data_IF_604441672896
#
_entry.id   IF_604441672896
#
_cell.length_a   1.000
_cell.length_b   1.000
_cell.length_c   1.000
_cell.angle_alpha   90.00
_cell.angle_beta   90.00
_cell.angle_gamma   90.00
#
_symmetry.space_group_name_H-M   'P 1'
#
loop_
_entity.id
_entity.type
_entity.pdbx_description
1 polymer ?
#
# COMPACT_ATOMS: atom_id res chain seq x y z
N UNK A 1 -20.45 -30.00 -30.14
CA UNK A 1 -20.70 -28.04 -29.52
C UNK A 1 -21.67 -27.76 -28.24
N UNK A 2 -20.78 -28.13 -27.53
CA UNK A 2 -21.38 -27.19 -26.02
C UNK A 2 -20.01 -26.99 -25.33
N UNK A 3 -19.05 -26.52 -24.78
CA UNK A 3 -19.61 -25.05 -24.13
C UNK A 3 -19.03 -24.97 -23.40
N UNK A 4 -17.60 -24.41 -23.83
CA UNK A 4 -16.85 -24.37 -22.52
C UNK A 4 -17.07 -23.02 -21.93
N UNK A 5 -17.41 -22.57 -20.79
CA UNK A 5 -18.28 -21.56 -20.19
C UNK A 5 -17.60 -22.11 -18.37
N UNK A 6 -16.53 -21.65 -18.27
CA UNK A 6 -16.31 -21.90 -16.69
C UNK A 6 -15.00 -20.45 -16.71
N UNK A 7 -15.03 -19.88 -15.41
CA UNK A 7 -14.03 -19.15 -14.48
C UNK A 7 -13.79 -18.00 -14.61
N UNK A 8 -14.42 -16.58 -14.61
CA UNK A 8 -14.03 -15.60 -14.62
C UNK A 8 -14.40 -14.47 -13.32
N UNK A 9 -15.08 -15.77 -11.78
CA UNK A 9 -15.19 -14.84 -10.84
C UNK A 9 -14.07 -14.76 -9.73
N UNK A 10 -13.40 -13.46 -10.51
CA UNK A 10 -12.48 -12.91 -9.26
C UNK A 10 -13.06 -12.31 -8.27
N UNK A 11 -12.27 -12.53 -7.07
CA UNK A 11 -12.12 -12.49 -5.26
C UNK A 11 -11.72 -11.32 -5.46
N UNK A 12 -11.81 -10.03 -5.33
CA UNK A 12 -11.64 -9.04 -4.78
C UNK A 12 -11.03 -9.42 -3.20
N UNK A 13 -9.57 -9.54 -3.03
CA UNK A 13 -9.57 -9.21 -1.60
C UNK A 13 -9.43 -8.35 -0.84
N UNK A 14 -10.00 -8.09 0.14
CA UNK A 14 -10.47 -6.96 1.05
C UNK A 14 -9.25 -6.35 1.67
N UNK A 15 -8.57 -5.06 2.16
CA UNK A 15 -7.79 -4.53 1.84
C UNK A 15 -6.92 -5.16 2.90
N UNK A 16 -5.69 -5.42 3.33
CA UNK A 16 -4.95 -5.68 4.29
C UNK A 16 -4.47 -4.66 5.13
N UNK A 17 -4.67 -4.93 6.16
CA UNK A 17 -3.73 -4.03 7.50
C UNK A 17 -2.41 -3.97 7.15
N UNK A 18 -1.72 -2.69 6.88
CA UNK A 18 -0.76 -2.14 6.07
C UNK A 18 0.28 -2.11 6.74
N UNK A 19 -0.17 -1.53 8.60
CA UNK A 19 0.52 -1.45 9.35
C UNK A 19 1.19 -2.42 10.76
N UNK A 20 1.70 -3.55 10.86
CA UNK A 20 1.29 -4.25 12.01
C UNK A 20 1.47 -3.34 13.40
N UNK A 21 1.19 -3.36 14.51
CA UNK A 21 1.30 -3.24 16.10
C UNK A 21 2.76 -2.94 15.71
N UNK A 22 3.34 -2.01 15.99
CA UNK A 22 4.97 -1.54 16.34
C UNK A 22 5.17 -2.78 18.10
N UNK A 23 5.99 -3.13 17.95
CA UNK A 23 6.33 -4.26 19.62
C UNK A 23 6.99 -2.85 20.10
N UNK A 24 7.80 -1.60 19.66
CA UNK A 24 8.01 -0.58 20.36
C UNK A 24 6.91 0.54 20.11
N UNK A 25 6.78 0.97 21.22
CA UNK A 25 5.87 2.07 21.59
C UNK A 25 6.64 3.13 21.14
N UNK A 26 6.97 4.03 20.18
CA UNK A 26 7.74 5.31 19.79
C UNK A 26 6.32 6.22 19.72
N UNK A 27 6.51 7.08 20.85
CA UNK A 27 5.28 7.78 21.30
C UNK A 27 5.95 9.56 21.31
N UNK A 28 5.29 10.71 21.00
CA UNK A 28 5.72 11.83 21.48
C UNK A 28 4.79 12.62 22.33
N UNK A 29 5.02 13.29 23.41
CA UNK A 29 6.08 13.69 24.55
C UNK A 29 6.36 12.55 25.01
N UNK A 30 7.59 11.75 25.08
CA UNK A 30 8.31 11.22 25.62
C UNK A 30 7.60 11.07 27.41
N UNK A 31 7.88 9.75 27.85
CA UNK A 31 7.79 10.04 29.58
C UNK A 31 8.51 10.64 30.10
N UNK A 32 8.20 11.60 30.94
CA UNK A 32 6.97 11.23 32.28
C UNK A 32 5.43 12.32 31.65
N UNK A 33 5.87 13.10 30.33
CA UNK A 33 4.67 13.84 29.85
C UNK A 33 3.65 12.96 28.73
N UNK A 34 2.72 13.19 29.11
CA UNK A 34 1.09 12.04 28.38
C UNK A 34 1.68 12.26 27.10
N UNK A 35 1.35 11.34 26.47
CA UNK A 35 1.82 11.24 25.38
C UNK A 35 0.77 11.47 23.93
N UNK A 36 0.96 12.01 23.14
CA UNK A 36 0.01 12.62 21.98
C UNK A 36 0.09 11.99 20.70
N UNK A 37 0.87 11.52 20.53
CA UNK A 37 1.61 11.11 19.00
C UNK A 37 2.26 10.14 19.38
N UNK A 38 1.63 8.87 18.40
CA UNK A 38 2.61 7.67 18.08
C UNK A 38 2.55 7.24 16.40
N UNK A 39 3.93 6.73 16.76
CA UNK A 39 4.35 6.14 15.42
C UNK A 39 3.63 4.86 15.01
N UNK A 40 2.71 4.77 13.76
CA UNK A 40 2.88 3.61 13.37
C UNK A 40 3.23 3.13 12.30
N UNK A 41 4.09 3.62 11.35
CA UNK A 41 4.45 2.78 10.27
C UNK A 41 4.58 4.03 9.49
N UNK A 42 5.28 3.49 8.26
CA UNK A 42 5.39 4.84 7.32
C UNK A 42 5.37 4.09 5.83
N UNK A 43 4.84 4.82 4.67
CA UNK A 43 5.23 4.96 3.50
C UNK A 43 6.05 5.80 2.75
N UNK A 44 6.91 4.93 1.82
CA UNK A 44 7.78 5.49 1.30
C UNK A 44 7.48 5.45 -0.23
N UNK A 45 6.84 4.25 -0.87
CA UNK A 45 6.71 3.83 -2.08
C UNK A 45 5.10 3.61 -2.36
N UNK A 46 4.53 3.17 -3.31
CA UNK A 46 2.97 2.18 -3.83
C UNK A 46 3.44 1.46 -3.86
N UNK A 47 4.92 0.40 -3.26
CA UNK A 47 5.23 -1.24 -3.18
C UNK A 47 4.75 -1.33 -1.67
N UNK A 48 4.81 -0.17 -0.59
CA UNK A 48 4.56 -0.51 0.81
C UNK A 48 3.09 -0.74 0.81
N UNK A 49 2.46 -0.14 0.16
CA UNK A 49 0.66 -0.25 -0.40
C UNK A 49 0.83 -1.91 -0.93
N UNK A 50 0.56 -2.86 0.18
CA UNK A 50 0.16 -4.04 -0.65
C UNK A 50 -1.14 -3.95 -1.29
N UNK A 51 -1.16 -3.46 -1.97
CA UNK A 51 -2.06 -3.42 -3.29
C UNK A 51 -2.31 -4.32 -4.01
N UNK A 52 -3.14 -4.95 -3.94
CA UNK A 52 -3.55 -6.43 -4.00
C UNK A 52 -3.48 -6.82 -5.45
N UNK A 53 -2.42 -7.02 -5.77
CA UNK A 53 -1.98 -7.50 -7.11
C UNK A 53 -3.16 -8.65 -8.06
N UNK A 54 -3.31 -8.84 -9.06
CA UNK A 54 -4.05 -9.15 -9.83
C UNK A 54 -3.19 -10.44 -9.76
N UNK A 55 -3.99 -12.13 -10.22
CA UNK A 55 -3.20 -13.05 -10.04
C UNK A 55 -2.43 -13.21 -11.60
N UNK A 56 -3.11 -12.29 -12.51
CA UNK A 56 -2.26 -12.38 -13.65
C UNK A 56 -1.56 -11.51 -13.55
N UNK A 57 -1.21 -10.22 -12.77
CA UNK A 57 -0.41 -9.67 -12.49
C UNK A 57 0.51 -10.34 -11.87
N UNK A 58 0.99 -10.95 -11.08
CA UNK A 58 1.59 -12.05 -10.26
C UNK A 58 2.27 -13.19 -11.50
N UNK A 59 1.50 -14.07 -12.22
CA UNK A 59 1.91 -14.75 -12.67
C UNK A 59 3.01 -13.88 -14.48
N UNK A 60 2.58 -12.71 -14.82
CA UNK A 60 3.27 -11.84 -15.24
C UNK A 60 4.86 -11.36 -15.20
N UNK A 61 4.63 -10.67 -13.34
CA UNK A 61 5.78 -10.86 -12.72
C UNK A 61 7.02 -12.25 -12.46
N UNK A 62 6.31 -13.33 -12.38
CA UNK A 62 6.96 -14.64 -12.09
C UNK A 62 7.72 -14.97 -13.44
N UNK A 63 6.72 -14.63 -14.42
CA UNK A 63 7.65 -15.08 -16.16
C UNK A 63 8.26 -13.71 -16.55
N UNK A 64 7.77 -13.31 -16.90
CA UNK A 64 8.72 -11.75 -17.14
C UNK A 64 9.71 -10.81 -16.66
N UNK A 65 9.87 -11.37 -14.70
CA UNK A 65 10.27 -10.09 -13.94
C UNK A 65 9.61 -9.06 -13.25
N UNK A 66 10.06 -8.41 -12.10
CA UNK A 66 9.44 -7.28 -11.43
C UNK A 66 9.66 -6.39 -12.90
N UNK A 67 8.07 -5.58 -13.20
CA UNK A 67 7.99 -4.40 -14.02
C UNK A 67 8.89 -3.41 -13.38
N UNK A 68 8.70 -1.78 -14.17
CA UNK A 68 9.72 -0.69 -14.12
C UNK A 68 9.33 -0.36 -12.02
N UNK A 69 10.54 -0.29 -11.71
CA UNK A 69 10.34 -0.37 -10.27
C UNK A 69 9.68 1.38 -9.95
N UNK A 70 8.70 1.15 -9.27
CA UNK A 70 7.92 2.04 -8.05
C UNK A 70 8.30 3.42 -7.76
N UNK A 71 7.97 4.36 -8.19
CA UNK A 71 8.93 5.85 -7.71
C UNK A 71 8.90 5.46 -6.11
N UNK A 72 9.92 6.34 -5.50
CA UNK A 72 9.96 6.63 -4.27
C UNK A 72 9.21 8.14 -4.00
N UNK A 73 8.67 8.27 -2.84
CA UNK A 73 8.13 9.55 -2.46
C UNK A 73 9.68 10.32 -2.04
N UNK A 74 9.32 11.36 -2.73
CA UNK A 74 10.71 12.44 -2.75
C UNK A 74 10.71 13.51 -1.98
N UNK A 75 9.25 14.04 -2.33
CA UNK A 75 9.21 15.54 -1.68
C UNK A 75 7.63 15.79 -1.58
N UNK A 76 6.54 14.94 -0.61
CA UNK A 76 5.32 14.35 -0.82
C UNK A 76 4.89 15.56 0.42
N UNK A 77 3.94 16.54 -0.56
CA UNK A 77 3.21 18.41 0.09
C UNK A 77 2.33 18.12 0.47
N UNK A 78 1.57 16.46 -0.14
CA UNK A 78 -0.27 16.92 0.06
C UNK A 78 -0.58 15.21 0.37
N UNK A 79 -1.78 15.32 1.22
CA UNK A 79 -2.17 14.03 1.18
C UNK A 79 -3.75 14.54 1.32
N UNK A 80 -4.69 12.87 1.06
CA UNK A 80 -5.57 13.34 0.81
C UNK A 80 -6.27 11.71 0.49
N UNK A 81 -7.62 11.78 0.89
CA UNK A 81 -8.39 10.34 0.94
C UNK A 81 -9.40 10.53 0.38
N UNK A 82 -10.31 9.81 -0.85
CA UNK A 82 -11.66 9.52 -0.98
C UNK A 82 -12.78 8.16 0.06
N UNK A 83 -13.66 8.32 -0.56
CA UNK A 83 -14.86 7.41 0.33
C UNK A 83 -14.44 5.89 -0.30
N UNK A 84 -13.31 5.51 -0.66
CA UNK A 84 -13.07 3.90 -1.38
C UNK A 84 -11.76 3.54 -1.10
N UNK A 85 -11.59 3.70 0.56
CA UNK A 85 -10.60 3.72 0.97
C UNK A 85 -8.72 3.43 0.51
N UNK A 86 -8.66 4.97 -0.34
CA UNK A 86 -7.50 5.00 -1.36
C UNK A 86 -6.80 6.33 -0.64
N UNK A 87 -5.73 6.37 -0.38
CA UNK A 87 -4.68 7.83 -0.14
C UNK A 87 -4.23 8.36 -1.40
N UNK A 88 -4.65 9.46 -1.75
CA UNK A 88 -3.61 10.39 -2.45
C UNK A 88 -2.58 11.23 -2.12
N UNK A 89 -1.11 10.89 -2.53
CA UNK A 89 -0.22 12.01 -2.17
C UNK A 89 0.40 12.77 -3.23
N UNK A 90 0.58 13.91 -3.19
CA UNK A 90 1.19 14.68 -4.31
C UNK A 90 2.67 14.95 -3.62
N UNK A 91 3.23 14.49 -4.47
CA UNK A 91 4.98 14.34 -4.18
C UNK A 91 5.76 15.49 -5.66
N UNK A 92 6.42 16.03 -4.86
CA UNK A 92 7.04 17.19 -6.09
C UNK A 92 8.33 17.31 -6.67
N UNK A 93 8.38 16.08 -6.59
CA UNK A 93 9.95 15.71 -6.94
C UNK A 93 10.35 14.09 -7.28
N UNK A 94 8.76 13.50 -7.06
CA UNK A 94 8.79 12.30 -7.42
C UNK A 94 8.75 11.84 -9.19
N UNK A 95 9.21 11.09 -9.79
CA UNK A 95 9.48 10.90 -10.82
C UNK A 95 8.30 9.92 -11.39
#
# INVERSE_FOLDING_TARGET
MCGLGLLLVGCAKPAGVLFEAAETLITWPPPPDEPRVRYVGQLRSAEDLDAGRSALQQVGRALFGPGEPVGVLVSPMGICTDDGDRVFVADRAGR
#
